data_IF_370389427560
#
_entry.id   IF_370389427560
#
_cell.length_a   1.000
_cell.length_b   1.000
_cell.length_c   1.000
_cell.angle_alpha   90.00
_cell.angle_beta   90.00
_cell.angle_gamma   90.00
#
_symmetry.space_group_name_H-M   'P 1'
#
loop_
_entity.id
_entity.type
_entity.pdbx_description
1 polymer ?
#
# COMPACT_ATOMS: atom_id res chain seq x y z
N UNK A 1 1.82 2.53 -12.35
CA UNK A 1 0.94 2.48 -11.47
C UNK A 1 1.50 3.58 -10.37
N UNK A 2 0.57 4.52 -10.14
CA UNK A 2 0.77 5.37 -9.01
C UNK A 2 0.41 5.27 -8.02
N UNK A 3 1.59 5.54 -7.06
CA UNK A 3 1.10 4.79 -5.33
C UNK A 3 1.37 6.41 -4.32
N UNK A 4 0.14 6.57 -3.70
CA UNK A 4 0.07 8.15 -2.79
C UNK A 4 0.67 7.00 -1.57
N UNK A 5 1.59 8.37 -0.92
CA UNK A 5 2.16 7.78 0.41
C UNK A 5 0.74 8.38 1.89
N UNK A 6 0.56 8.00 2.17
CA UNK A 6 -0.59 7.91 3.19
C UNK A 6 -0.55 7.88 4.48
N UNK A 7 -0.24 9.37 5.74
CA UNK A 7 0.00 9.26 6.57
C UNK A 7 -1.25 8.88 7.86
N UNK A 8 -2.42 8.78 7.52
CA UNK A 8 -3.42 8.33 7.37
C UNK A 8 -3.83 7.02 7.27
N UNK A 9 -3.24 6.47 6.36
CA UNK A 9 -3.54 4.77 5.91
C UNK A 9 -2.95 3.75 7.27
N UNK A 10 -3.22 3.43 7.85
CA UNK A 10 -3.19 2.19 9.01
C UNK A 10 -2.62 0.73 7.90
N UNK A 11 -3.02 0.59 6.83
CA UNK A 11 -2.51 -0.40 6.17
C UNK A 11 -2.08 -0.13 4.43
N UNK A 12 -1.20 -0.90 4.15
CA UNK A 12 -0.99 -1.11 2.17
C UNK A 12 -2.38 -1.17 1.66
N UNK A 13 -2.42 -0.56 0.71
CA UNK A 13 -3.45 -0.73 -0.75
C UNK A 13 -3.45 -1.19 -1.85
N UNK A 14 -3.41 -2.06 -2.80
CA UNK A 14 -3.24 -2.04 -4.02
C UNK A 14 -4.51 -2.78 -4.63
N UNK A 15 -4.81 -1.80 -5.82
CA UNK A 15 -5.91 -2.51 -7.06
C UNK A 15 -5.58 -3.41 -8.20
N UNK A 16 -4.28 -3.56 -8.09
CA UNK A 16 -3.97 -4.40 -9.15
C UNK A 16 -3.30 -6.06 -9.09
N UNK A 17 -3.80 -6.96 -9.24
CA UNK A 17 -3.26 -8.02 -8.62
C UNK A 17 -1.97 -8.30 -9.33
N UNK A 18 -1.57 -7.67 -10.58
CA UNK A 18 -0.31 -7.95 -11.50
C UNK A 18 1.10 -7.29 -10.49
N UNK A 19 0.83 -6.44 -9.12
CA UNK A 19 1.82 -5.83 -8.84
C UNK A 19 2.25 -6.27 -8.13
N UNK A 20 1.19 -7.93 -7.33
CA UNK A 20 2.37 -8.68 -6.42
C UNK A 20 3.05 -9.18 -6.58
N UNK A 21 4.65 -9.12 -6.01
CA UNK A 21 5.46 -10.26 -6.29
C UNK A 21 5.35 -11.94 -5.11
N UNK A 22 4.19 -11.77 -4.57
CA UNK A 22 3.68 -13.05 -3.57
C UNK A 22 2.29 -12.42 -3.62
N UNK A 23 1.34 -13.46 -3.68
CA UNK A 23 -0.57 -13.37 -3.54
C UNK A 23 -0.95 -14.96 -2.93
N UNK A 24 -1.65 -14.17 -1.98
CA UNK A 24 -2.61 -15.01 -1.57
C UNK A 24 -3.81 -14.48 -1.16
N UNK A 25 -4.66 -15.26 -1.90
CA UNK A 25 -6.53 -15.33 -1.42
C UNK A 25 -7.10 -15.46 -0.40
N UNK A 26 -7.68 -13.73 0.02
CA UNK A 26 -8.35 -13.70 0.91
C UNK A 26 -9.60 -13.90 1.30
N UNK A 27 -10.31 -14.68 1.48
CA UNK A 27 -11.74 -15.29 1.97
C UNK A 27 -12.78 -13.53 2.54
N UNK A 28 -13.62 -13.15 2.82
CA UNK A 28 -14.27 -12.19 2.84
C UNK A 28 -14.41 -11.33 4.35
N UNK A 29 -13.14 -10.90 4.34
CA UNK A 29 -12.64 -9.90 4.45
C UNK A 29 -13.43 -8.34 4.44
N UNK A 30 -13.20 -7.77 5.14
CA UNK A 30 -13.66 -6.23 4.51
C UNK A 30 -12.97 -5.39 6.00
N UNK A 31 -12.57 -3.94 4.57
CA UNK A 31 -11.89 -2.77 5.79
C UNK A 31 -12.62 -1.38 5.54
N UNK A 32 -12.86 -0.74 6.55
CA UNK A 32 -13.75 0.49 6.95
C UNK A 32 -12.26 1.40 5.63
N UNK A 33 -12.59 2.09 4.80
CA UNK A 33 -12.12 3.06 3.79
C UNK A 33 -12.20 4.21 4.47
N UNK A 34 -11.72 5.17 4.03
CA UNK A 34 -11.31 7.11 4.37
C UNK A 34 -13.27 7.93 4.39
N UNK A 35 -13.72 7.20 3.50
CA UNK A 35 -15.23 7.60 3.68
C UNK A 35 -16.09 7.00 4.51
N UNK A 36 -15.61 5.73 5.52
CA UNK A 36 -16.75 5.06 6.26
C UNK A 36 -17.59 3.96 5.35
N UNK A 37 -17.39 4.00 4.03
CA UNK A 37 -17.62 2.45 3.41
C UNK A 37 -16.71 1.68 3.55
N UNK A 38 -17.11 0.06 3.52
CA UNK A 38 -16.90 -0.91 3.77
C UNK A 38 -16.23 -1.13 2.14
N UNK A 39 -14.84 -1.81 1.89
CA UNK A 39 -14.32 -2.24 0.78
C UNK A 39 -14.37 -3.78 1.08
N UNK A 40 -13.88 -4.57 0.29
CA UNK A 40 -13.54 -6.16 0.17
C UNK A 40 -11.65 -6.24 0.26
N UNK A 41 -11.34 -6.92 0.86
CA UNK A 41 -10.22 -7.94 0.65
C UNK A 41 -9.87 -8.76 0.24
N UNK A 42 -9.62 -9.26 -1.09
CA UNK A 42 -9.29 -9.97 -2.05
C UNK A 42 -8.45 -10.70 -2.14
N UNK A 43 -7.49 -10.22 -1.65
CA UNK A 43 -6.11 -10.80 -1.22
C UNK A 43 -5.24 -9.69 -0.29
N UNK A 44 -4.06 -10.84 -0.28
CA UNK A 44 -2.91 -9.99 0.38
C UNK A 44 -1.35 -10.69 -0.15
N UNK A 45 -0.63 -9.76 0.25
CA UNK A 45 0.60 -10.52 -0.64
C UNK A 45 1.57 -9.35 0.17
N UNK A 46 3.11 -9.41 -1.18
CA UNK A 46 3.75 -8.16 -1.26
C UNK A 46 3.90 -7.67 -2.50
N UNK A 47 4.33 -6.22 -2.55
CA UNK A 47 4.66 -5.74 -3.36
C UNK A 47 6.19 -5.16 -3.64
N UNK A 48 6.73 -5.31 -4.56
CA UNK A 48 8.42 -4.54 -4.84
C UNK A 48 8.28 -3.43 -5.26
N UNK A 49 8.02 -2.11 -5.24
CA UNK A 49 8.62 -0.96 -5.97
C UNK A 49 9.75 -0.46 -6.30
N UNK A 50 9.73 -0.70 -7.55
CA UNK A 50 11.43 0.24 -7.94
C UNK A 50 11.72 1.96 -7.81
N UNK A 51 12.39 2.04 -6.60
CA UNK A 51 12.48 3.54 -6.59
C UNK A 51 13.66 4.16 -7.26
N UNK A 52 14.78 2.87 -7.78
CA UNK A 52 15.71 3.38 -8.76
C UNK A 52 16.35 2.05 -9.51
N UNK A 53 17.49 1.67 -10.27
CA UNK A 53 17.80 1.06 -11.02
C UNK A 53 18.31 -0.25 -9.78
N UNK A 54 18.90 0.31 -8.54
CA UNK A 54 19.25 -0.89 -7.43
C UNK A 54 18.65 -0.83 -6.47
N UNK A 55 17.32 -0.09 -6.42
CA UNK A 55 16.56 0.12 -5.07
C UNK A 55 15.13 -0.08 -5.18
N UNK A 56 14.53 -1.36 -4.67
CA UNK A 56 13.51 -1.62 -4.30
C UNK A 56 12.92 -1.30 -2.86
N UNK A 57 11.91 -0.85 -2.83
CA UNK A 57 10.93 -0.18 -1.57
C UNK A 57 9.85 -1.88 -1.41
N UNK A 58 9.94 -2.63 -0.60
CA UNK A 58 9.24 -3.78 -0.49
C UNK A 58 8.78 -3.40 0.44
N UNK A 59 6.88 -3.44 -0.30
CA UNK A 59 6.05 -3.26 0.77
C UNK A 59 5.57 -5.05 1.21
N UNK A 60 5.15 -5.25 2.75
CA UNK A 60 4.69 -6.78 3.22
C UNK A 60 3.17 -6.26 3.41
N UNK A 61 2.51 -7.14 3.60
CA UNK A 61 1.21 -7.11 4.04
C UNK A 61 0.15 -6.83 3.04
N UNK A 62 0.40 -6.17 1.70
CA UNK A 62 -0.38 -5.33 1.23
C UNK A 62 -1.57 -6.02 0.92
N UNK A 63 -3.07 -5.41 0.96
CA UNK A 63 -3.99 -5.61 0.55
C UNK A 63 -4.48 -5.45 -0.92
N UNK A 64 -4.77 -6.29 -1.49
CA UNK A 64 -5.71 -6.31 -2.94
C UNK A 64 -7.40 -6.14 -2.46
N UNK A 65 -7.49 -4.36 -2.85
CA UNK A 65 -8.72 -4.30 -3.02
C UNK A 65 -9.54 -3.62 -4.75
N UNK A 66 -9.75 -4.08 -4.98
CA UNK A 66 -10.57 -3.85 -6.77
C UNK A 66 -11.08 -2.38 -6.59
N UNK A 67 -11.78 -2.12 -5.14
CA UNK A 67 -12.48 -0.44 -5.05
C UNK A 67 -12.03 0.41 -4.99
N UNK A 68 -10.57 0.34 -4.85
CA UNK A 68 -9.82 1.28 -4.32
C UNK A 68 -9.63 2.05 -5.64
N UNK A 69 -9.48 3.81 -6.06
CA UNK A 69 -9.22 4.34 -6.46
C UNK A 69 -7.66 4.67 -7.39
N UNK A 70 -6.90 4.48 -5.64
CA UNK A 70 -5.53 5.18 -5.66
C UNK A 70 -4.51 3.93 -4.64
N UNK A 71 -3.86 3.01 -4.86
CA UNK A 71 -3.21 2.54 -4.19
C UNK A 71 -2.37 3.33 -3.14
N UNK A 72 -2.20 2.67 -1.58
CA UNK A 72 -1.92 3.61 -0.65
C UNK A 72 -0.78 2.73 -0.06
N UNK A 73 0.33 3.77 0.36
CA UNK A 73 1.75 3.06 1.36
C UNK A 73 1.16 3.91 2.10
N UNK A 74 0.88 2.94 3.80
CA UNK A 74 1.15 3.52 4.73
C UNK A 74 1.93 4.11 5.28
N UNK A 75 2.37 4.96 6.18
CA UNK A 75 3.46 5.73 6.58
C UNK A 75 3.69 5.13 7.95
N UNK A 76 2.42 4.87 8.37
CA UNK A 76 2.53 4.32 9.71
C UNK A 76 3.65 2.61 9.84
N UNK A 77 3.37 1.97 8.70
CA UNK A 77 3.55 0.85 8.53
C UNK A 77 5.04 0.71 8.04
N UNK A 78 5.77 1.95 7.35
CA UNK A 78 7.65 1.89 6.69
C UNK A 78 7.69 1.95 7.67
N UNK A 79 7.08 3.36 8.82
CA UNK A 79 8.22 3.30 10.03
C UNK A 79 8.10 2.03 10.48
N UNK A 80 6.90 1.26 10.96
CA UNK A 80 7.08 0.06 11.66
C UNK A 80 8.20 -0.93 11.02
N UNK A 81 8.63 -0.86 9.52
CA UNK A 81 9.61 -1.62 9.08
C UNK A 81 10.95 -0.88 9.12
N UNK A 82 11.20 -0.03 9.94
CA UNK A 82 12.52 0.76 10.03
C UNK A 82 12.90 1.77 9.03
N UNK A 83 11.85 2.23 7.66
CA UNK A 83 12.06 3.17 7.79
C UNK A 83 11.77 5.01 8.21
N UNK A 84 12.74 5.36 7.85
CA UNK A 84 12.18 7.04 8.27
C UNK A 84 11.74 7.73 6.48
N UNK A 85 10.20 8.07 7.21
CA UNK A 85 9.85 8.83 5.82
C UNK A 85 10.02 10.36 6.45
N UNK A 86 10.03 11.19 5.28
CA UNK A 86 10.63 12.46 5.37
C UNK A 86 9.91 13.50 4.36
N UNK A 87 9.26 14.38 5.05
CA UNK A 87 8.02 15.23 4.18
C UNK A 87 9.36 16.79 4.03
N UNK A 88 9.99 16.62 3.04
CA UNK A 88 10.67 18.59 2.95
C UNK A 88 9.58 19.17 1.68
N UNK A 89 9.67 20.55 2.02
CA UNK A 89 8.97 21.32 1.09
C UNK A 89 10.01 21.97 0.48
N UNK A 90 9.91 21.69 -0.80
CA UNK A 90 10.83 22.53 -1.68
C UNK A 90 10.31 23.61 -1.47
N UNK A 91 11.30 24.09 -0.61
CA UNK A 91 11.38 25.99 -0.69
C UNK A 91 12.06 26.20 -1.98
N UNK A 92 11.29 26.56 -3.00
CA UNK A 92 11.79 27.84 -4.39
C UNK A 92 12.00 29.39 -4.12
#
# INVERSE_FOLDING_TARGET
NEWWIDSRANVHVCADKKLFSSYQECGTHTISIGNGSLACIIGLGRVELELSSRNCLVLDNVFHIFEIRKNLISVALLAQQGFKVVFESNEL
#
